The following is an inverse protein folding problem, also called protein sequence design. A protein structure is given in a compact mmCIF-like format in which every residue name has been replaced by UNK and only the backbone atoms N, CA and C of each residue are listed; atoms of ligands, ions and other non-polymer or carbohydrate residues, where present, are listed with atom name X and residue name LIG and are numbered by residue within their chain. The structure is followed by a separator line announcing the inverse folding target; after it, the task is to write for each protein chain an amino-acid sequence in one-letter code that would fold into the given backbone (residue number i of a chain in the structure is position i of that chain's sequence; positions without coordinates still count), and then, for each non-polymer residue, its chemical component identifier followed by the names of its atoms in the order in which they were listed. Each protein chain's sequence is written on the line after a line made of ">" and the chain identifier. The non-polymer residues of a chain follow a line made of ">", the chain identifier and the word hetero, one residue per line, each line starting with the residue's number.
data_IF_915799850535
#
_entry.id   IF_915799850535
#
_cell.length_a   1.000
_cell.length_b   1.000
_cell.length_c   1.000
_cell.angle_alpha   90.00
_cell.angle_beta   90.00
_cell.angle_gamma   90.00
#
_symmetry.space_group_name_H-M   'P 1'
#
loop_
_entity.id
_entity.type
_entity.pdbx_description
1 polymer ?
#
# COMPACT_ATOMS: atom_id res chain seq x y z
N UNK A 1 -11.48 -5.20 -10.67
CA UNK A 1 -11.28 -4.96 -9.61
C UNK A 1 -11.20 -5.97 -8.35
N UNK A 2 -10.32 -6.35 -7.30
CA UNK A 2 -10.35 -6.98 -6.46
C UNK A 2 -11.54 -6.72 -5.76
N UNK A 3 -12.13 -7.48 -4.84
CA UNK A 3 -13.24 -7.59 -3.85
C UNK A 3 -13.72 -8.34 -2.51
N UNK A 4 -13.97 -8.19 -1.59
CA UNK A 4 -13.84 -9.08 -0.56
C UNK A 4 -15.25 -9.89 -0.64
N UNK A 5 -14.91 -11.16 -0.25
CA UNK A 5 -15.68 -11.88 -0.65
C UNK A 5 -15.71 -13.18 0.80
N UNK A 6 -15.44 -12.46 1.94
CA UNK A 6 -15.41 -12.94 3.07
C UNK A 6 -16.56 -13.80 3.26
N UNK A 7 -17.58 -13.09 3.08
CA UNK A 7 -18.83 -14.04 3.96
C UNK A 7 -19.30 -15.67 2.95
N UNK A 8 -19.09 -15.40 1.73
CA UNK A 8 -19.13 -17.04 1.40
C UNK A 8 -18.05 -17.88 1.36
N UNK A 9 -16.87 -17.79 2.92
CA UNK A 9 -16.35 -18.33 3.06
C UNK A 9 -16.60 -18.92 4.13
N UNK A 10 -17.40 -17.73 5.19
CA UNK A 10 -17.89 -18.09 6.79
C UNK A 10 -18.82 -19.55 6.50
N UNK A 11 -18.35 -20.31 7.46
CA UNK A 11 -19.02 -21.45 8.06
C UNK A 11 -18.94 -22.77 6.50
N UNK A 12 -18.22 -22.32 5.17
CA UNK A 12 -18.26 -23.34 4.44
C UNK A 12 -17.17 -24.56 4.41
N UNK A 13 -17.36 -25.22 3.66
CA UNK A 13 -16.40 -26.29 3.85
C UNK A 13 -14.98 -26.17 3.29
N UNK A 14 -14.38 -24.99 2.33
CA UNK A 14 -13.39 -24.69 2.45
C UNK A 14 -12.53 -24.73 3.53
N UNK A 15 -12.04 -25.48 4.44
CA UNK A 15 -11.54 -25.60 5.86
C UNK A 15 -10.34 -24.59 6.00
N UNK A 16 -9.98 -24.55 5.14
CA UNK A 16 -8.59 -23.45 5.40
C UNK A 16 -9.37 -22.20 5.45
N UNK A 17 -9.61 -21.36 4.56
CA UNK A 17 -10.46 -20.14 4.75
C UNK A 17 -11.25 -20.19 5.68
N UNK A 18 -11.96 -20.88 6.05
CA UNK A 18 -13.05 -20.77 7.10
C UNK A 18 -12.77 -21.12 8.76
N UNK A 19 -11.32 -22.05 8.59
CA UNK A 19 -11.29 -21.41 9.74
C UNK A 19 -9.88 -20.44 10.12
N UNK A 20 -8.89 -19.99 9.23
CA UNK A 20 -8.78 -18.72 9.36
C UNK A 20 -9.53 -17.57 9.55
N UNK A 21 -10.98 -17.72 9.25
CA UNK A 21 -12.08 -16.80 9.77
C UNK A 21 -13.17 -16.49 11.21
N UNK A 22 -12.30 -18.08 11.57
CA UNK A 22 -13.15 -18.33 12.47
C UNK A 22 -12.30 -17.61 14.16
N UNK A 23 -10.57 -17.79 13.50
CA UNK A 23 -9.89 -17.76 14.43
C UNK A 23 -9.37 -15.98 14.91
N UNK A 24 -9.02 -15.18 13.76
CA UNK A 24 -9.30 -14.14 13.50
C UNK A 24 -10.38 -12.90 13.18
N UNK A 25 -10.80 -12.27 13.56
CA UNK A 25 -11.96 -11.48 13.61
C UNK A 25 -11.50 -10.02 13.09
N UNK A 26 -9.93 -9.70 12.22
CA UNK A 26 -9.95 -9.11 11.55
C UNK A 26 -9.71 -9.37 10.23
N UNK A 27 -9.52 -11.54 9.78
CA UNK A 27 -9.66 -11.92 8.53
C UNK A 27 -10.50 -11.73 7.84
N UNK A 28 -10.14 -11.79 6.49
CA UNK A 28 -11.31 -11.33 5.47
C UNK A 28 -10.69 -12.16 3.94
N UNK A 29 -11.16 -12.50 3.19
CA UNK A 29 -11.31 -13.30 2.10
C UNK A 29 -11.34 -12.36 1.15
N UNK A 30 -10.28 -11.72 0.06
CA UNK A 30 -10.47 -11.10 -1.08
C UNK A 30 -10.05 -11.91 -2.32
N UNK A 31 -11.22 -11.54 -3.32
CA UNK A 31 -11.18 -11.98 -4.80
C UNK A 31 -10.45 -11.44 -5.83
N UNK A 32 -9.23 -12.13 -6.57
CA UNK A 32 -8.66 -11.56 -7.98
C UNK A 32 -9.20 -11.77 -8.99
N UNK A 33 -9.83 -11.32 -9.96
CA UNK A 33 -10.97 -11.68 -11.18
C UNK A 33 -9.41 -11.97 -12.29
N UNK A 34 -9.45 -12.42 -13.08
CA UNK A 34 -8.72 -13.19 -13.93
C UNK A 34 -9.63 -13.61 -15.31
N UNK A 35 -9.71 -12.46 -15.60
CA UNK A 35 -10.49 -12.36 -17.13
C UNK A 35 -9.70 -13.50 -18.37
N UNK A 36 -10.42 -14.21 -18.93
CA UNK A 36 -9.92 -15.10 -20.04
C UNK A 36 -9.10 -16.05 -19.28
N UNK A 37 -8.87 -16.29 -17.80
CA UNK A 37 -7.86 -17.16 -16.94
C UNK A 37 -8.43 -18.39 -16.82
N UNK A 38 -9.74 -18.84 -17.34
CA UNK A 38 -10.44 -20.30 -16.80
C UNK A 38 -9.58 -21.66 -17.00
N UNK A 39 -8.25 -21.36 -17.17
CA UNK A 39 -7.53 -22.82 -18.01
C UNK A 39 -6.88 -23.18 -16.53
N UNK A 40 -6.92 -24.11 -16.10
CA UNK A 40 -6.49 -25.00 -15.01
C UNK A 40 -4.67 -24.78 -15.22
N UNK A 41 -4.21 -24.89 -16.48
CA UNK A 41 -2.55 -25.09 -16.53
C UNK A 41 -2.37 -23.48 -16.23
N UNK A 42 -3.05 -22.45 -16.12
CA UNK A 42 -2.84 -20.70 -15.46
C UNK A 42 -2.70 -20.78 -14.32
N UNK A 43 -4.36 -21.90 -13.88
CA UNK A 43 -4.35 -21.60 -12.60
C UNK A 43 -3.33 -22.62 -11.57
N UNK A 44 -2.87 -22.99 -11.99
CA UNK A 44 -1.54 -24.10 -11.26
C UNK A 44 -0.39 -23.15 -11.38
N UNK A 45 0.12 -22.63 -12.96
CA UNK A 45 0.84 -21.12 -13.14
C UNK A 45 0.82 -20.43 -11.69
N UNK A 46 -0.14 -19.89 -11.63
CA UNK A 46 -0.10 -18.80 -10.81
C UNK A 46 -0.51 -19.16 -9.44
N UNK A 47 -0.75 -20.43 -8.79
CA UNK A 47 -0.75 -21.20 -7.47
C UNK A 47 0.69 -21.48 -7.05
N UNK A 48 1.88 -22.08 -7.98
CA UNK A 48 3.37 -22.25 -8.07
C UNK A 48 3.79 -21.07 -7.73
N UNK A 49 3.52 -19.97 -8.63
CA UNK A 49 4.35 -18.54 -8.36
C UNK A 49 3.86 -18.17 -6.69
N UNK A 50 2.86 -18.18 -6.35
CA UNK A 50 2.36 -18.05 -5.34
C UNK A 50 3.53 -18.51 -3.96
N UNK A 51 3.14 -19.89 -4.41
CA UNK A 51 4.50 -20.72 -3.05
C UNK A 51 5.70 -20.36 -3.55
N UNK A 52 6.36 -19.71 -4.88
CA UNK A 52 7.59 -18.81 -5.45
C UNK A 52 7.84 -17.93 -4.11
N UNK A 53 6.93 -17.22 -4.07
CA UNK A 53 6.50 -15.69 -3.21
C UNK A 53 6.62 -15.90 -1.77
N UNK A 54 6.79 -17.23 -1.20
CA UNK A 54 6.88 -17.85 0.36
C UNK A 54 5.09 -18.12 1.08
N UNK A 55 4.15 -17.55 -0.13
CA UNK A 55 2.97 -18.08 0.37
C UNK A 55 2.48 -19.44 0.66
N UNK A 56 1.78 -19.76 1.50
CA UNK A 56 1.00 -21.38 1.30
C UNK A 56 0.42 -22.11 0.02
N UNK A 57 -0.14 -20.74 -1.15
CA UNK A 57 -0.82 -21.39 -1.97
C UNK A 57 -1.83 -20.06 -2.56
N UNK A 58 -2.11 -20.29 -3.57
CA UNK A 58 -3.26 -19.59 -3.63
C UNK A 58 -4.30 -20.24 -4.55
N UNK A 59 -5.52 -20.32 -4.02
CA UNK A 59 -6.92 -21.20 -3.94
C UNK A 59 -7.36 -20.53 -5.03
N UNK A 60 -8.01 -20.88 -5.72
CA UNK A 60 -8.72 -20.69 -7.19
C UNK A 60 -9.94 -21.35 -7.40
N UNK A 61 -10.95 -20.46 -8.31
CA UNK A 61 -12.25 -21.12 -9.29
C UNK A 61 -11.47 -20.62 -10.11
N UNK A 62 -11.86 -21.64 -11.68
CA UNK A 62 -12.09 -20.83 -12.94
C UNK A 62 -14.06 -21.42 -12.93
N UNK A 63 -14.19 -21.13 -14.44
CA UNK A 63 -15.54 -21.36 -14.55
C UNK A 63 -15.48 -21.82 -16.54
N UNK A 64 -16.00 -22.92 -16.27
CA UNK A 64 -16.13 -23.50 -18.00
C UNK A 64 -17.54 -24.17 -18.53
N UNK A 65 -17.75 -24.42 -19.25
CA UNK A 65 -19.03 -25.06 -19.62
C UNK A 65 -19.23 -26.56 -19.37
N UNK A 66 -19.72 -27.59 -18.69
CA UNK A 66 -19.67 -28.75 -18.49
C UNK A 66 -21.46 -28.89 -19.14
N UNK A 67 -21.44 -29.42 -20.58
CA UNK A 67 -22.76 -29.74 -21.77
C UNK A 67 -23.47 -28.10 -21.61
N UNK A 68 -24.41 -28.04 -20.81
CA UNK A 68 -24.82 -26.40 -21.39
C UNK A 68 -25.16 -25.51 -20.42
N UNK A 69 -24.25 -26.52 -19.21
CA UNK A 69 -24.05 -26.05 -17.60
C UNK A 69 -22.99 -24.83 -17.52
N UNK A 70 -22.95 -23.75 -16.94
CA UNK A 70 -21.80 -23.10 -16.40
C UNK A 70 -21.42 -23.38 -15.07
N UNK A 71 -20.06 -24.28 -15.26
CA UNK A 71 -19.85 -24.45 -13.84
C UNK A 71 -18.68 -24.12 -13.14
N UNK A 72 -18.46 -23.67 -11.86
CA UNK A 72 -17.40 -23.85 -11.32
C UNK A 72 -16.00 -24.68 -11.10
N UNK A 73 -15.15 -24.97 -11.46
CA UNK A 73 -14.18 -25.81 -11.16
C UNK A 73 -12.76 -25.49 -10.31
N UNK A 74 -12.12 -26.36 -9.89
CA UNK A 74 -11.07 -25.76 -8.73
C UNK A 74 -11.24 -26.61 -8.08
N UNK A 75 -10.13 -26.82 -6.67
CA UNK A 75 -10.01 -26.84 -5.56
C UNK A 75 -11.13 -26.11 -4.53
N UNK A 76 -11.28 -25.10 -4.65
CA UNK A 76 -12.12 -24.08 -3.77
C UNK A 76 -13.41 -24.47 -4.00
N UNK A 77 -14.35 -24.73 -5.11
CA UNK A 77 -15.36 -24.94 -5.75
C UNK A 77 -15.58 -26.38 -5.33
N UNK A 78 -15.28 -27.03 -5.20
CA UNK A 78 -15.29 -28.32 -4.71
C UNK A 78 -15.97 -28.71 -3.28
N UNK A 79 -15.34 -28.05 -2.65
CA UNK A 79 -15.25 -27.52 -1.05
C UNK A 79 -16.65 -26.66 -0.51
N UNK A 80 -16.67 -25.38 -1.57
CA UNK A 80 -17.87 -24.38 -0.60
C UNK A 80 -19.07 -25.16 -1.42
N UNK A 81 -19.21 -25.41 -2.51
CA UNK A 81 -20.42 -25.42 -2.93
C UNK A 81 -21.31 -25.06 -3.94
N UNK A 82 -21.77 -25.04 -4.98
CA UNK A 82 -22.33 -25.12 -6.63
C UNK A 82 -22.83 -23.28 -6.01
N UNK A 83 -23.93 -23.24 -4.51
CA UNK A 83 -24.83 -22.16 -4.20
C UNK A 83 -23.35 -21.26 -4.48
N UNK A 84 -22.77 -21.35 -3.38
CA UNK A 84 -21.76 -20.18 -2.98
C UNK A 84 -20.73 -19.87 -4.00
N UNK A 85 -20.57 -20.71 -5.17
CA UNK A 85 -19.35 -20.92 -6.37
C UNK A 85 -20.16 -19.91 -7.36
N UNK A 86 -21.62 -19.80 -7.35
CA UNK A 86 -22.35 -19.10 -7.94
C UNK A 86 -22.00 -17.65 -7.56
N UNK A 87 -22.83 -18.10 -6.88
CA UNK A 87 -22.83 -16.35 -5.47
C UNK A 87 -21.58 -15.58 -6.14
N UNK A 88 -20.09 -16.10 -5.65
CA UNK A 88 -19.15 -15.66 -6.11
C UNK A 88 -18.64 -15.12 -7.48
N UNK A 89 -19.50 -16.12 -8.30
CA UNK A 89 -19.26 -15.71 -10.01
C UNK A 89 -20.04 -14.55 -10.43
N UNK A 90 -21.36 -14.22 -9.68
CA UNK A 90 -22.36 -13.32 -10.32
C UNK A 90 -21.65 -11.76 -9.37
N UNK A 91 -21.17 -12.00 -8.14
CA UNK A 91 -20.23 -10.62 -7.33
C UNK A 91 -19.65 -10.03 -8.18
N UNK A 92 -18.55 -11.32 -8.57
CA UNK A 92 -17.86 -10.50 -9.55
C UNK A 92 -17.91 -10.31 -10.95
N UNK A 93 -18.70 -10.93 -11.42
CA UNK A 93 -19.34 -10.48 -12.81
C UNK A 93 -18.29 -11.23 -13.79
N UNK A 94 -18.39 -12.52 -13.44
CA UNK A 94 -17.40 -13.75 -14.52
C UNK A 94 -18.57 -14.44 -15.10
N UNK A 95 -17.46 -14.95 -16.11
CA UNK A 95 -18.19 -15.61 -17.08
C UNK A 95 -17.52 -17.00 -17.45
N UNK A 96 -18.14 -17.75 -18.69
CA UNK A 96 -17.34 -18.94 -19.29
C UNK A 96 -15.53 -18.30 -19.71
N UNK A 97 -14.48 -19.19 -18.81
CA UNK A 97 -13.47 -18.96 -19.53
C UNK A 97 -12.68 -17.86 -18.65
N UNK A 98 -13.49 -17.70 -17.59
CA UNK A 98 -12.82 -16.39 -16.57
C UNK A 98 -12.38 -17.12 -15.32
N UNK A 99 -11.56 -16.61 -14.52
CA UNK A 99 -10.81 -17.55 -13.35
C UNK A 99 -10.96 -16.10 -12.14
N UNK A 100 -11.08 -16.53 -11.01
CA UNK A 100 -10.64 -16.08 -9.50
C UNK A 100 -9.64 -16.46 -8.75
N UNK A 101 -8.67 -15.71 -7.97
CA UNK A 101 -7.58 -16.34 -7.09
C UNK A 101 -8.36 -16.22 -5.48
N UNK A 102 -7.73 -16.30 -4.74
CA UNK A 102 -8.21 -16.20 -3.47
C UNK A 102 -7.34 -16.06 -2.15
N UNK A 103 -7.11 -14.65 -1.75
CA UNK A 103 -5.98 -14.54 -0.39
C UNK A 103 -6.78 -14.41 0.87
N UNK A 104 -6.60 -15.01 2.05
CA UNK A 104 -7.39 -14.75 2.93
C UNK A 104 -6.76 -14.68 4.19
N UNK A 105 -6.83 -13.74 5.07
CA UNK A 105 -6.25 -13.52 6.13
C UNK A 105 -6.18 -11.99 6.57
N UNK A 106 -5.89 -11.26 7.36
CA UNK A 106 -5.58 -10.01 7.66
C UNK A 106 -5.19 -9.12 6.42
N UNK A 107 -5.82 -7.96 6.04
CA UNK A 107 -6.03 -7.46 4.66
C UNK A 107 -4.22 -6.62 4.64
N UNK A 108 -4.06 -6.12 5.80
CA UNK A 108 -2.85 -5.70 6.30
C UNK A 108 -1.62 -6.20 5.75
N UNK A 109 -1.78 -7.38 5.96
CA UNK A 109 -0.41 -8.49 5.67
C UNK A 109 -0.43 -8.76 4.29
N UNK A 110 -1.96 -9.08 3.68
CA UNK A 110 -1.74 -9.61 2.27
C UNK A 110 -1.83 -8.53 1.28
N UNK A 111 -2.62 -7.43 1.33
CA UNK A 111 -3.15 -6.48 0.37
C UNK A 111 -1.70 -6.16 -1.00
N UNK A 112 -0.80 -6.37 -0.26
CA UNK A 112 0.37 -6.14 -1.04
C UNK A 112 1.08 -7.36 -2.07
N UNK A 113 0.32 -8.58 -1.44
CA UNK A 113 0.61 -9.81 -2.11
C UNK A 113 -0.78 -10.19 -3.04
N UNK A 114 -1.74 -9.50 -2.78
CA UNK A 114 -3.14 -9.70 -3.88
C UNK A 114 -3.09 -8.44 -4.80
N UNK A 115 -2.25 -8.02 -4.53
CA UNK A 115 -1.60 -6.78 -5.58
C UNK A 115 -1.17 -7.04 -6.72
N UNK A 116 -0.11 -7.88 -6.19
CA UNK A 116 0.95 -8.48 -7.08
C UNK A 116 0.42 -9.42 -8.36
N UNK A 117 -0.08 -10.39 -7.39
CA UNK A 117 -1.23 -11.60 -8.06
C UNK A 117 -2.38 -11.03 -9.36
N UNK A 118 -2.58 -9.73 -8.87
CA UNK A 118 -3.76 -8.97 -9.95
C UNK A 118 -2.58 -8.88 -11.07
N UNK A 119 -1.52 -8.21 -10.79
CA UNK A 119 -0.78 -7.32 -12.01
C UNK A 119 0.00 -8.67 -12.80
N UNK A 120 0.55 -10.02 -11.63
CA UNK A 120 1.12 -11.13 -12.56
C UNK A 120 -0.22 -11.84 -13.38
N UNK A 121 -1.30 -11.66 -12.90
CA UNK A 121 -2.43 -11.94 -14.14
C UNK A 121 -2.86 -11.51 -15.10
N UNK A 122 -2.68 -10.01 -14.76
CA UNK A 122 -2.56 -8.91 -16.13
C UNK A 122 -1.70 -9.21 -16.96
N UNK A 123 -0.76 -9.37 -16.47
CA UNK A 123 0.42 -9.59 -17.58
C UNK A 123 0.55 -10.82 -18.35
N UNK A 124 0.58 -11.98 -17.27
CA UNK A 124 0.35 -13.22 -18.15
C UNK A 124 -0.76 -13.89 -19.56
N UNK A 125 -2.09 -12.92 -18.84
CA UNK A 125 -2.99 -12.70 -19.74
C UNK A 125 -3.14 -11.83 -20.90
N UNK A 126 -1.92 -11.04 -20.94
CA UNK A 126 -1.59 -9.90 -22.13
C UNK A 126 -3.30 -8.94 -21.66
N UNK A 127 -3.57 -8.69 -20.80
CA UNK A 127 -4.63 -8.08 -20.24
C UNK A 127 -4.49 -6.14 -19.82
N UNK A 128 -2.98 -6.08 -19.76
CA UNK A 128 -2.16 -5.08 -19.72
C UNK A 128 -2.16 -4.06 -21.03
N UNK A 129 -3.01 -3.03 -20.95
CA UNK A 129 -3.19 -2.23 -21.92
C UNK A 129 -1.75 -1.01 -21.78
N UNK A 130 -0.84 -1.02 -22.58
CA UNK A 130 0.75 -0.36 -22.04
C UNK A 130 0.82 1.13 -22.80
N UNK A 131 -0.74 1.42 -23.42
CA UNK A 131 -0.50 2.54 -24.76
C UNK A 131 -1.97 3.15 -24.07
N UNK A 132 -1.74 3.07 -22.88
CA UNK A 132 -2.88 3.55 -22.04
C UNK A 132 -2.19 4.57 -20.20
N UNK A 133 -2.30 6.13 -20.54
CA UNK A 133 -2.20 6.21 -18.87
C UNK A 133 -3.40 6.21 -18.25
N UNK A 134 -4.21 5.94 -17.31
CA UNK A 134 -4.75 5.32 -16.76
C UNK A 134 -4.67 6.22 -14.88
N UNK A 135 -4.83 6.99 -14.47
CA UNK A 135 -5.15 7.68 -13.26
C UNK A 135 -6.02 7.38 -11.64
N UNK A 136 -5.35 7.58 -11.07
CA UNK A 136 -6.46 6.78 -10.13
C UNK A 136 -5.92 8.56 -9.14
N UNK A 137 -6.65 8.68 -7.65
CA UNK A 137 -6.21 9.20 -6.75
C UNK A 137 -6.17 8.12 -5.26
N UNK A 138 -5.30 8.26 -4.36
CA UNK A 138 -5.33 7.46 -3.27
C UNK A 138 -5.60 8.45 -2.26
N UNK A 139 -6.36 7.98 -1.49
CA UNK A 139 -7.01 9.71 -0.59
C UNK A 139 -7.32 8.65 0.82
N UNK A 140 -7.79 9.57 1.79
CA UNK A 140 -7.98 9.12 3.20
C UNK A 140 -6.92 8.43 4.00
N UNK A 141 -5.50 8.92 3.99
CA UNK A 141 -4.41 8.33 4.78
C UNK A 141 -4.74 8.64 6.01
N UNK A 142 -4.13 7.65 6.39
CA UNK A 142 -4.63 7.70 8.07
C UNK A 142 -3.32 8.88 8.60
N UNK A 143 -3.83 9.25 9.77
CA UNK A 143 -3.02 10.50 10.20
C UNK A 143 -2.31 10.15 11.43
N UNK A 144 -2.21 9.15 12.21
CA UNK A 144 -1.53 8.41 13.28
C UNK A 144 -1.15 6.58 13.03
N UNK A 145 0.02 6.07 12.97
CA UNK A 145 -0.07 4.75 12.61
C UNK A 145 0.69 3.98 14.29
N UNK A 146 0.60 3.08 14.46
CA UNK A 146 1.33 2.60 15.78
C UNK A 146 2.67 2.16 15.12
N UNK A 147 3.44 2.67 15.77
CA UNK A 147 5.09 2.04 15.54
C UNK A 147 5.16 1.27 16.47
N UNK A 148 5.76 -0.13 15.91
CA UNK A 148 6.23 -1.84 16.41
C UNK A 148 7.26 -1.64 16.86
N UNK A 149 8.48 -0.57 16.54
CA UNK A 149 9.50 -0.61 17.40
C UNK A 149 9.57 0.44 18.60
N UNK A 150 8.85 1.44 18.37
CA UNK A 150 9.06 2.46 19.76
C UNK A 150 7.84 2.22 20.70
N UNK A 151 6.91 1.29 20.31
CA UNK A 151 5.44 0.89 20.93
C UNK A 151 4.84 2.26 21.51
N UNK A 152 4.95 2.98 20.48
CA UNK A 152 3.61 4.06 20.25
C UNK A 152 2.89 4.66 19.09
N UNK A 153 1.72 5.59 19.84
CA UNK A 153 1.12 6.04 18.39
C UNK A 153 2.38 7.38 17.38
N UNK A 154 2.53 7.21 16.31
CA UNK A 154 3.38 8.36 15.63
C UNK A 154 2.71 8.88 14.76
N UNK A 155 2.94 9.65 13.70
CA UNK A 155 2.65 10.22 12.21
C UNK A 155 2.45 9.03 11.37
N UNK A 156 1.73 8.65 10.53
CA UNK A 156 1.41 8.49 9.40
C UNK A 156 2.78 8.93 8.07
N UNK A 157 2.23 9.82 7.46
CA UNK A 157 3.15 10.09 6.60
C UNK A 157 3.84 11.17 6.94
N UNK A 158 2.65 13.06 6.97
CA UNK A 158 2.47 14.42 6.72
C UNK A 158 1.61 14.75 7.99
N UNK A 159 2.91 15.24 9.21
CA UNK A 159 2.28 15.50 10.46
C UNK A 159 1.89 17.38 10.26
N UNK A 160 2.25 17.58 8.80
CA UNK A 160 1.59 18.79 8.77
C UNK A 160 0.59 18.78 8.12
N UNK A 161 -0.04 17.71 7.28
CA UNK A 161 -1.53 17.85 7.12
C UNK A 161 -2.75 17.71 7.98
N UNK A 162 -3.72 18.15 7.66
CA UNK A 162 -4.90 18.84 8.18
C UNK A 162 -5.48 17.31 8.44
N UNK A 163 -5.98 17.34 9.63
CA UNK A 163 -6.86 15.94 10.37
C UNK A 163 -8.37 16.20 9.84
N UNK A 164 -9.20 14.69 9.30
CA UNK A 164 -10.11 14.92 8.81
C UNK A 164 -11.09 14.98 10.60
N UNK A 165 -12.13 16.02 10.15
CA UNK A 165 -12.94 16.56 11.47
C UNK A 165 -12.12 17.43 12.20
N UNK A 166 -11.11 17.85 11.98
CA UNK A 166 -10.32 19.22 12.75
C UNK A 166 -9.79 18.55 14.25
N UNK A 167 -9.85 19.72 15.13
CA UNK A 167 -9.21 19.48 16.63
C UNK A 167 -10.57 18.51 17.41
N UNK A 168 -11.68 18.67 17.17
CA UNK A 168 -12.73 17.67 17.62
C UNK A 168 -12.49 16.22 17.46
N UNK A 169 -12.20 16.03 16.32
CA UNK A 169 -11.81 14.66 16.15
C UNK A 169 -10.47 14.44 16.81
N UNK A 170 -9.53 15.02 17.23
CA UNK A 170 -8.15 14.95 18.01
C UNK A 170 -8.55 15.10 19.35
N UNK A 171 -9.64 15.35 19.81
CA UNK A 171 -10.17 15.90 21.37
C UNK A 171 -11.03 14.71 21.16
N UNK A 172 -11.15 13.71 20.57
CA UNK A 172 -12.85 12.52 21.09
C UNK A 172 -12.74 11.35 20.19
N UNK A 173 -11.91 11.29 19.11
CA UNK A 173 -12.08 9.89 18.38
C UNK A 173 -10.37 9.20 18.79
N UNK A 174 -10.45 7.67 18.62
CA UNK A 174 -9.66 6.78 18.90
C UNK A 174 -8.56 7.74 17.85
N UNK A 175 -7.26 8.06 17.96
CA UNK A 175 -6.28 8.45 17.26
C UNK A 175 -5.92 7.83 15.53
N UNK A 176 -5.89 6.42 15.98
CA UNK A 176 -5.91 5.38 14.82
C UNK A 176 -6.53 5.11 14.00
N UNK A 177 -7.99 6.05 14.06
CA UNK A 177 -9.25 6.09 13.25
C UNK A 177 -9.08 7.23 12.26
N UNK A 178 -8.39 8.23 12.92
CA UNK A 178 -8.61 9.49 12.36
C UNK A 178 -7.42 9.82 11.01
N UNK A 179 -7.80 9.73 9.73
CA UNK A 179 -7.66 10.39 8.78
C UNK A 179 -7.20 11.55 8.81
N UNK A 180 -6.18 11.74 7.23
CA UNK A 180 -5.82 12.67 6.87
C UNK A 180 -6.37 13.64 5.30
N UNK A 181 -6.18 14.62 5.24
CA UNK A 181 -6.04 15.31 4.22
C UNK A 181 -5.23 15.37 3.04
N UNK A 182 -5.02 13.95 3.37
CA UNK A 182 -3.82 13.24 2.11
C UNK A 182 -4.11 13.08 1.08
N UNK A 183 -3.38 12.93 -0.31
CA UNK A 183 -3.50 12.77 -1.65
C UNK A 183 -2.65 12.25 -2.53
N UNK A 184 -2.32 11.25 -3.16
CA UNK A 184 -1.35 10.93 -4.07
C UNK A 184 -2.25 11.11 -5.36
N UNK A 185 -2.15 11.52 -6.38
CA UNK A 185 -1.81 11.11 -7.93
C UNK A 185 -1.74 9.86 -8.46
N UNK A 186 -1.70 8.81 -9.20
CA UNK A 186 -1.09 7.59 -9.15
C UNK A 186 -1.22 7.43 -10.21
N UNK A 187 -0.57 6.82 -11.52
CA UNK A 187 -0.16 6.78 -13.24
C UNK A 187 -0.13 5.12 -13.50
N UNK A 188 -0.70 4.11 -14.03
CA UNK A 188 -0.39 3.07 -14.07
C UNK A 188 0.44 1.99 -12.91
N UNK A 189 0.24 2.16 -11.92
CA UNK A 189 0.42 2.06 -10.43
C UNK A 189 1.82 2.57 -9.61
N UNK A 190 1.96 3.50 -10.43
CA UNK A 190 2.97 4.80 -10.17
C UNK A 190 2.68 5.97 -9.33
N UNK A 191 2.78 6.07 -8.20
CA UNK A 191 2.59 7.38 -7.10
C UNK A 191 3.45 8.76 -8.33
N UNK A 192 2.55 9.23 -9.24
CA UNK A 192 3.78 10.82 -9.61
C UNK A 192 3.35 12.18 -9.19
N UNK A 193 2.69 12.07 -7.96
CA UNK A 193 2.27 13.04 -7.40
C UNK A 193 1.72 12.48 -6.12
N UNK A 194 2.50 13.89 -5.30
CA UNK A 194 1.66 13.63 -3.72
C UNK A 194 1.43 15.11 -3.23
N UNK A 195 0.52 14.96 -2.11
CA UNK A 195 0.39 16.62 -1.90
C UNK A 195 -0.75 16.31 -0.12
N UNK A 196 -1.41 17.43 0.13
CA UNK A 196 -2.19 17.31 0.82
C UNK A 196 -2.77 18.72 1.50
N UNK A 197 -4.04 18.77 1.57
CA UNK A 197 -4.33 20.46 2.55
C UNK A 197 -3.82 20.25 4.01
N UNK A 198 -2.89 21.70 4.01
CA UNK A 198 -1.85 21.75 5.15
C UNK A 198 -3.10 21.99 6.40
N UNK A 199 -2.66 21.59 7.93
CA UNK A 199 -2.66 22.21 8.88
C UNK A 199 -2.49 23.40 9.11
N UNK A 200 -3.10 24.76 9.04
CA UNK A 200 -2.44 25.82 8.94
C UNK A 200 -3.82 26.37 10.29
N UNK A 201 -4.40 25.85 11.19
CA UNK A 201 -4.71 25.77 12.38
C UNK A 201 -3.66 25.50 13.67
N UNK A 202 -3.25 26.76 14.53
CA UNK A 202 -2.08 26.82 15.81
C UNK A 202 -2.66 25.52 16.42
N UNK A 203 -3.70 25.46 17.00
CA UNK A 203 -3.96 25.22 18.31
C UNK A 203 -4.23 23.47 17.62
N UNK A 204 -4.68 23.63 16.35
CA UNK A 204 -5.04 22.17 15.72
C UNK A 204 -4.02 21.78 15.76
N UNK A 205 -2.45 22.20 15.10
CA UNK A 205 -1.24 21.32 15.04
C UNK A 205 -0.73 21.36 16.55
N UNK A 206 -0.83 22.25 17.62
CA UNK A 206 -0.09 21.88 18.70
C UNK A 206 -1.51 20.32 19.31
N UNK A 207 -1.65 20.10 19.06
CA UNK A 207 -3.09 19.39 19.42
C UNK A 207 -2.85 17.85 19.09
N UNK A 208 -2.33 17.73 17.76
CA UNK A 208 -2.13 16.80 16.88
C UNK A 208 -0.58 16.22 17.24
N UNK A 209 -0.08 17.24 17.45
CA UNK A 209 1.76 16.68 17.97
C UNK A 209 1.41 16.57 19.99
N UNK A 210 0.68 16.97 20.28
CA UNK A 210 1.04 16.61 21.77
C UNK A 210 0.03 15.02 21.72
N UNK A 211 -0.45 14.43 21.08
CA UNK A 211 -0.94 12.50 20.87
C UNK A 211 0.05 11.94 20.70
N UNK A 212 1.01 12.60 19.97
CA UNK A 212 2.77 11.49 19.50
C UNK A 212 3.69 11.92 20.99
N UNK A 213 3.23 12.80 21.56
CA UNK A 213 4.43 13.28 22.85
C UNK A 213 5.16 14.48 22.79
N UNK A 214 4.79 15.26 21.91
CA UNK A 214 5.26 16.50 21.53
C UNK A 214 4.54 17.35 21.66
N UNK A 215 5.29 18.10 22.81
CA UNK A 215 4.13 19.49 23.95
C UNK A 215 4.56 20.47 22.74
N UNK A 216 3.46 21.54 23.80
CA UNK A 216 3.67 23.11 22.84
C UNK A 216 5.15 24.13 22.73
N UNK A 217 5.78 23.52 23.89
CA UNK A 217 6.77 24.22 23.90
C UNK A 217 8.07 23.49 22.71
N UNK A 218 8.16 21.88 22.95
CA UNK A 218 8.62 21.59 21.67
C UNK A 218 8.67 22.09 20.43
N UNK A 219 7.00 21.92 19.70
CA UNK A 219 6.76 22.21 18.79
C UNK A 219 7.11 23.99 18.25
N UNK A 220 7.10 24.83 19.50
CA UNK A 220 7.72 26.27 19.28
C UNK A 220 9.09 26.44 18.99
N UNK A 221 9.86 24.82 19.66
CA UNK A 221 11.24 24.89 19.67
C UNK A 221 11.74 24.58 18.10
N UNK A 222 11.25 23.34 17.62
CA UNK A 222 10.90 22.56 16.31
C UNK A 222 10.52 23.25 15.33
N UNK A 223 9.52 23.44 15.31
CA UNK A 223 8.65 24.27 14.43
C UNK A 223 8.14 25.99 14.66
N UNK A 224 8.87 27.11 15.60
CA UNK A 224 8.43 28.06 15.67
C UNK A 224 8.28 28.92 14.84
N UNK A 225 8.98 29.05 13.67
CA UNK A 225 8.65 29.67 12.59
C UNK A 225 7.67 29.83 11.91
N UNK A 226 6.95 28.36 11.55
CA UNK A 226 5.67 27.48 10.75
C UNK A 226 4.96 28.08 12.09
N UNK A 227 4.90 27.77 13.17
CA UNK A 227 3.61 27.89 14.37
C UNK A 227 3.58 29.11 14.55
N UNK A 228 4.37 30.05 14.44
CA UNK A 228 4.38 31.68 14.72
C UNK A 228 3.21 32.37 13.37
N UNK A 229 4.17 31.92 12.53
CA UNK A 229 3.34 32.34 10.99
C UNK A 229 2.01 31.97 10.87
N UNK A 230 1.64 31.29 11.27
CA UNK A 230 0.37 30.37 11.36
C UNK A 230 -0.66 31.47 12.68
N UNK A 231 -0.06 31.57 13.59
CA UNK A 231 -0.77 32.66 14.26
C UNK A 231 -1.07 34.48 13.66
N UNK A 232 -0.75 34.38 12.71
CA UNK A 232 -1.21 35.57 11.98
C UNK A 232 -1.92 35.12 10.65
N UNK A 233 -2.88 34.20 11.03
CA UNK A 233 -3.74 33.87 10.18
C UNK A 233 -3.40 33.77 8.71
N UNK A 234 -2.54 32.19 8.68
CA UNK A 234 -2.66 31.56 7.34
C UNK A 234 -3.82 30.96 6.73
N UNK A 235 -4.54 31.31 5.45
CA UNK A 235 -5.42 31.34 4.83
C UNK A 235 -5.46 29.97 4.92
N UNK A 236 -7.01 29.05 4.42
CA UNK A 236 -6.70 27.52 3.99
C UNK A 236 -5.62 27.25 2.65
N UNK A 237 -4.88 26.17 2.94
CA UNK A 237 -3.75 25.96 1.99
C UNK A 237 -3.37 24.61 1.65
N UNK A 238 -3.36 24.13 0.64
CA UNK A 238 -2.63 22.65 0.09
C UNK A 238 -1.66 22.83 -1.10
N UNK A 239 -1.45 21.80 -1.20
CA UNK A 239 -0.49 21.53 -2.66
C UNK A 239 -0.14 20.29 -3.12
N UNK A 240 0.74 20.07 -4.24
CA UNK A 240 1.00 18.68 -4.30
C UNK A 240 2.51 19.31 -5.03
N UNK A 241 3.56 18.27 -4.56
CA UNK A 241 4.52 17.74 -5.17
C UNK A 241 4.73 16.70 -6.78
N UNK A 242 4.74 16.98 -7.73
CA UNK A 242 5.28 16.44 -8.86
C UNK A 242 6.39 15.49 -9.04
N UNK A 243 6.20 13.86 -9.23
CA UNK A 243 7.61 13.15 -8.80
C UNK A 243 8.01 13.54 -10.98
N UNK A 244 8.97 14.33 -10.93
CA UNK A 244 9.19 14.46 -12.61
C UNK A 244 9.74 13.26 -13.02
N UNK A 245 10.63 12.53 -12.29
CA UNK A 245 11.33 11.41 -12.92
C UNK A 245 10.50 10.41 -13.28
N UNK A 246 9.62 10.36 -12.41
CA UNK A 246 8.62 8.84 -12.27
C UNK A 246 7.14 9.63 -13.57
N UNK A 247 7.29 10.74 -13.75
CA UNK A 247 6.73 11.43 -15.00
C UNK A 247 7.09 10.79 -16.46
N UNK A 248 8.90 11.26 -16.55
CA UNK A 248 9.71 10.61 -17.43
C UNK A 248 9.78 9.15 -17.58
N UNK A 249 9.76 8.62 -16.49
CA UNK A 249 9.79 7.06 -16.61
C UNK A 249 8.78 6.33 -17.27
N UNK A 250 7.63 7.02 -16.80
CA UNK A 250 6.24 6.37 -17.52
C UNK A 250 6.38 6.79 -19.33
N UNK A 251 6.71 8.02 -19.79
CA UNK A 251 6.50 8.47 -20.73
C UNK A 251 7.45 7.93 -21.60
N UNK A 252 8.39 7.30 -21.41
CA UNK A 252 9.58 6.86 -22.43
C UNK A 252 9.28 5.09 -22.05
N UNK A 253 8.57 4.73 -21.17
CA UNK A 253 7.90 3.43 -21.16
C UNK A 253 9.36 2.63 -20.89
N UNK A 254 10.04 3.50 -19.49
CA UNK A 254 10.95 2.46 -18.75
C UNK A 254 10.63 1.53 -16.98
N UNK A 255 11.27 0.49 -17.02
CA UNK A 255 11.02 0.10 -16.09
C UNK A 255 11.60 0.37 -14.44
N UNK A 256 12.34 0.99 -14.60
CA UNK A 256 12.95 1.49 -13.19
C UNK A 256 13.37 3.10 -13.31
N UNK A 257 13.51 3.50 -12.35
CA UNK A 257 13.39 4.78 -12.19
C UNK A 257 14.99 5.14 -12.63
N UNK A 258 15.75 4.41 -12.12
CA UNK A 258 16.87 4.60 -12.36
C UNK A 258 17.68 4.43 -13.87
N UNK A 259 17.25 4.12 -14.60
CA UNK A 259 17.35 4.37 -16.14
C UNK A 259 16.94 5.53 -16.63
N UNK A 260 15.87 6.69 -15.58
CA UNK A 260 15.92 7.78 -16.36
C UNK A 260 16.37 9.25 -15.45
N UNK A 261 17.15 8.42 -14.57
CA UNK A 261 18.17 9.62 -13.20
C UNK A 261 19.59 9.33 -13.75
N UNK A 262 20.12 10.68 -14.45
CA UNK A 262 21.28 10.55 -14.95
C UNK A 262 22.51 9.31 -14.47
N UNK A 263 22.53 9.81 -12.48
CA UNK A 263 23.38 9.72 -11.80
C UNK A 263 22.96 8.63 -10.93
N UNK A 264 22.47 7.31 -11.01
CA UNK A 264 21.62 6.96 -9.88
C UNK A 264 22.80 6.10 -9.17
N UNK A 265 22.14 5.79 -7.45
CA UNK A 265 22.89 4.95 -6.64
C UNK A 265 22.61 3.67 -7.04
N UNK A 266 23.18 3.03 -6.73
CA UNK A 266 22.60 1.47 -6.77
C UNK A 266 22.02 1.00 -5.39
N UNK A 267 21.81 0.14 -4.89
CA UNK A 267 21.25 -0.55 -3.66
C UNK A 267 21.78 -0.34 -1.98
N UNK A 268 23.26 0.18 -2.26
CA UNK A 268 24.05 0.42 -0.98
C UNK A 268 24.19 1.65 -1.15
N UNK A 269 23.43 2.86 -2.01
CA UNK A 269 23.75 4.14 -1.95
C UNK A 269 25.11 4.71 -2.52
N UNK A 270 25.18 3.70 -3.30
CA UNK A 270 26.90 4.23 -3.95
C UNK A 270 26.33 4.88 -5.52
N UNK A 271 26.52 6.26 -5.70
CA UNK A 271 26.72 6.35 -7.13
C UNK A 271 28.51 5.79 -7.72
N UNK A 272 27.94 4.97 -8.54
CA UNK A 272 29.56 4.22 -8.94
C UNK A 272 29.98 5.19 -10.06
N UNK A 273 29.74 6.42 -10.95
CA UNK A 273 30.44 7.31 -11.45
C UNK A 273 31.55 8.15 -10.59
N UNK A 274 30.38 8.66 -9.51
CA UNK A 274 30.94 9.49 -8.96
C UNK A 274 32.04 9.31 -7.78
N UNK A 275 32.31 7.52 -7.58
CA UNK A 275 32.31 7.16 -6.09
C UNK A 275 32.16 7.99 -5.38
N UNK A 276 30.81 8.02 -4.78
CA UNK A 276 30.70 8.87 -4.08
C UNK A 276 29.58 8.00 -3.00
N UNK A 277 29.26 7.49 -2.14
CA UNK A 277 30.29 8.57 -0.84
C UNK A 277 31.42 7.93 -0.52
N UNK A 278 32.53 9.68 -0.57
CA UNK A 278 33.54 8.71 0.64
C UNK A 278 33.17 9.03 1.78
N UNK A 279 34.78 8.78 2.30
CA UNK A 279 34.97 9.05 3.98
C UNK A 279 35.43 10.23 4.05
N UNK A 280 35.02 10.96 5.09
CA UNK A 280 35.34 12.61 5.52
C UNK A 280 36.96 11.94 6.48
N UNK A 281 37.73 13.44 5.56
CA UNK A 281 39.06 13.16 6.07
C UNK A 281 39.13 13.83 7.83
N UNK A 282 40.59 13.23 8.26
CA UNK A 282 40.43 13.76 9.36
C UNK A 282 40.49 15.55 9.72
N UNK A 283 40.82 16.11 8.85
CA UNK A 283 40.95 17.32 8.60
C UNK A 283 38.90 18.17 8.77
N UNK A 284 38.77 17.62 7.46
CA UNK A 284 37.17 17.70 7.50
C UNK A 284 36.34 17.14 9.00
N UNK A 285 36.59 16.66 9.07
CA UNK A 285 36.32 16.25 10.79
C UNK A 285 36.44 17.08 12.01
N UNK A 286 38.08 17.83 12.48
CA UNK A 286 38.47 18.55 13.09
C UNK A 286 37.20 19.69 12.73
N UNK A 287 37.29 19.95 11.61
CA UNK A 287 36.87 21.41 11.13
C UNK A 287 35.10 21.98 11.41
N UNK A 288 34.51 20.47 11.82
CA UNK A 288 33.07 20.58 12.54
C UNK A 288 32.89 20.18 13.63
N UNK A 289 34.52 20.00 14.39
CA UNK A 289 34.31 19.43 15.93
C UNK A 289 33.45 18.13 15.27
N UNK A 290 33.94 17.14 15.09
CA UNK A 290 32.61 15.95 14.69
C UNK A 290 34.08 15.03 15.31
N UNK A 291 33.63 13.37 15.82
CA UNK A 291 34.27 12.21 16.00
C UNK A 291 33.73 11.25 15.33
N UNK A 292 34.11 10.31 14.90
CA UNK A 292 33.68 9.29 14.39
C UNK A 292 33.91 8.42 15.80
N UNK A 293 32.80 7.65 16.13
CA UNK A 293 32.93 6.68 17.40
C UNK A 293 32.53 5.74 16.57
N UNK A 294 33.44 4.53 16.52
CA UNK A 294 33.33 3.03 16.56
C UNK A 294 32.25 2.42 17.19
N UNK A 295 30.70 1.55 16.28
CA UNK A 295 30.03 1.09 17.34
C UNK A 295 30.99 -0.16 17.81
N UNK A 296 30.51 -0.42 18.99
CA UNK A 296 30.90 -1.88 19.55
C UNK A 296 30.04 -2.62 18.75
N UNK A 297 30.68 -3.80 18.12
CA UNK A 297 29.81 -5.22 17.40
C UNK A 297 29.71 -5.90 18.76
N UNK A 298 27.97 -5.76 19.11
CA UNK A 298 27.61 -6.72 20.43
C UNK A 298 27.46 -8.11 19.45
N UNK A 299 28.55 -8.92 20.08
CA UNK A 299 28.70 -9.80 19.96
C UNK A 299 28.01 -10.97 20.25
#
# INVERSE_FOLDING_TARGET
>A
EMQDVTEHFRGSGFKVFAGILANDAKAEVWAVPARTGGSRAFCDRMNSWAQGEGQPGLGYIFWRKEGEKLEGAGPIAKNIGEERTEAIRTQLGLAEGDAAFFVAGDPKKFAAFAGAARTRAGEELNLVDRDRFELCWIVDFPFYEWNEEDKKIDFGHNPFSMPQGGIEALAGADPLSIKAFQYDMVCNGFEIASGGIRNHLPETMVKAFEIVGLDRETVEERFGGLYRAFQYGAPPHGGMAAGIDRVVMLLVGAKNLREVTMFPMNQQAYDLLMSAPAEATPQQLRELSLRVVAQKKEG
#
